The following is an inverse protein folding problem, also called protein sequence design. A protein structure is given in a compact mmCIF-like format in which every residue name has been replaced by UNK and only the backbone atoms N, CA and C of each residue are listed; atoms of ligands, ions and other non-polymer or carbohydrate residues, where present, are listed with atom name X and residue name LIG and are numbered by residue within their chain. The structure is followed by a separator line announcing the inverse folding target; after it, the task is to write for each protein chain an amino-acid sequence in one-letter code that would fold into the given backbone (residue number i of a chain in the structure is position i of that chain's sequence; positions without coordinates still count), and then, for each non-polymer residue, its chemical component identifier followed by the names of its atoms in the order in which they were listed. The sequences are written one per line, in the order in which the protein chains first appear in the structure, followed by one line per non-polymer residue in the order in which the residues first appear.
data_IF_257747047751
#
_entry.id   IF_257747047751
#
_cell.length_a   1.000
_cell.length_b   1.000
_cell.length_c   1.000
_cell.angle_alpha   90.00
_cell.angle_beta   90.00
_cell.angle_gamma   90.00
#
_symmetry.space_group_name_H-M   'P 1'
#
loop_
_entity.id
_entity.type
_entity.pdbx_description
1 polymer ?
#
# COMPACT_ATOMS: atom_id res chain seq x y z
N UNK A 1 -9.12 28.83 -8.35
CA UNK A 1 -9.83 27.64 -9.07
C UNK A 1 -10.11 26.70 -8.03
N UNK A 2 -11.09 26.00 -8.42
CA UNK A 2 -11.90 24.67 -7.32
C UNK A 2 -10.56 23.53 -7.70
N UNK A 3 -9.76 23.15 -6.74
CA UNK A 3 -9.52 21.82 -7.49
C UNK A 3 -9.92 20.46 -6.49
N UNK A 4 -11.35 20.76 -5.70
CA UNK A 4 -11.81 20.04 -4.85
C UNK A 4 -11.89 18.59 -5.97
N UNK A 5 -11.63 17.63 -5.45
CA UNK A 5 -12.36 16.23 -5.56
C UNK A 5 -13.29 15.49 -4.71
N UNK A 6 -13.93 14.33 -5.70
CA UNK A 6 -14.78 13.65 -5.04
C UNK A 6 -13.63 12.31 -4.35
N UNK A 7 -13.51 11.42 -3.40
CA UNK A 7 -13.21 10.31 -4.10
C UNK A 7 -13.93 9.36 -2.84
N UNK A 8 -14.47 8.26 -3.45
CA UNK A 8 -15.18 7.58 -2.65
C UNK A 8 -16.10 7.95 -1.23
N UNK A 9 -16.85 9.22 -1.40
CA UNK A 9 -17.33 9.82 -0.68
C UNK A 9 -16.14 10.58 0.10
N UNK A 10 -15.07 10.54 -0.06
CA UNK A 10 -14.40 11.95 0.48
C UNK A 10 -13.81 13.43 -0.39
N UNK A 11 -14.23 14.01 0.48
CA UNK A 11 -13.52 15.26 -0.31
C UNK A 11 -12.12 15.62 -0.02
N UNK A 12 -11.47 15.69 -1.41
CA UNK A 12 -10.02 16.50 -1.26
C UNK A 12 -9.89 17.67 -1.40
N UNK A 13 -8.64 17.95 -1.19
CA UNK A 13 -8.66 19.49 -1.57
C UNK A 13 -7.97 19.85 -3.12
N UNK A 14 -7.58 19.01 -3.64
CA UNK A 14 -6.91 18.49 -4.92
C UNK A 14 -6.51 17.30 -5.38
N UNK A 15 -6.52 16.68 -6.48
CA UNK A 15 -6.23 15.09 -6.93
C UNK A 15 -5.25 14.71 -6.76
N UNK A 16 -3.88 15.93 -5.92
CA UNK A 16 -3.05 15.22 -5.54
C UNK A 16 -2.68 14.30 -4.77
N UNK A 17 -1.90 12.76 -4.80
CA UNK A 17 -2.03 12.13 -3.76
C UNK A 17 -0.55 11.67 -3.71
N UNK A 18 -0.04 11.25 -2.51
CA UNK A 18 1.52 10.68 -2.62
C UNK A 18 1.39 9.24 -2.62
N UNK A 19 2.12 8.44 -3.29
CA UNK A 19 2.50 6.90 -3.17
C UNK A 19 2.81 6.05 -2.43
N UNK A 20 2.09 5.17 -1.31
CA UNK A 20 2.38 4.38 -0.06
C UNK A 20 3.75 3.87 -0.48
N UNK A 21 4.25 3.68 -1.07
CA UNK A 21 6.01 2.92 -1.29
C UNK A 21 7.28 3.68 -1.38
N UNK A 22 6.94 5.39 -1.02
CA UNK A 22 7.96 6.01 -1.63
C UNK A 22 8.18 7.41 -0.69
N UNK A 23 6.82 7.42 0.30
CA UNK A 23 6.37 8.79 0.96
C UNK A 23 6.52 8.83 2.37
N UNK A 24 6.85 7.20 2.78
CA UNK A 24 6.37 7.03 4.21
C UNK A 24 5.51 7.10 4.91
N UNK A 25 5.43 7.75 6.29
CA UNK A 25 4.34 8.08 6.76
C UNK A 25 3.98 9.58 6.79
N UNK A 26 4.99 10.52 6.27
CA UNK A 26 4.78 11.93 5.35
C UNK A 26 5.80 12.74 6.32
N UNK A 27 6.22 12.33 7.69
CA UNK A 27 7.28 12.73 8.55
C UNK A 27 8.37 13.34 7.79
N UNK A 28 8.95 12.88 7.43
CA UNK A 28 10.27 13.01 6.54
C UNK A 28 10.72 13.61 5.43
N UNK A 29 9.46 13.32 4.43
CA UNK A 29 9.08 14.44 3.83
C UNK A 29 8.28 15.42 3.67
N UNK A 30 7.74 15.77 4.76
CA UNK A 30 7.15 17.06 5.57
C UNK A 30 8.49 18.35 5.90
N UNK A 31 9.84 18.21 5.91
CA UNK A 31 10.51 19.28 5.60
C UNK A 31 11.00 19.82 3.94
N UNK A 32 9.89 19.13 3.39
CA UNK A 32 10.71 18.92 1.95
C UNK A 32 9.31 19.33 0.88
N UNK A 33 7.83 19.11 1.45
CA UNK A 33 6.96 19.62 1.16
C UNK A 33 5.94 19.90 1.76
N UNK A 34 5.17 20.80 1.53
CA UNK A 34 4.09 21.29 2.45
C UNK A 34 2.78 20.49 2.26
N UNK A 35 2.67 19.49 3.29
CA UNK A 35 1.45 18.64 3.25
C UNK A 35 0.30 19.35 3.20
N UNK A 36 -0.37 20.09 3.74
CA UNK A 36 -1.27 21.01 3.50
C UNK A 36 -1.84 21.31 1.87
N UNK A 37 -0.67 21.22 0.97
CA UNK A 37 -0.86 21.30 -0.06
C UNK A 37 -0.92 20.26 -1.26
N UNK A 38 -1.28 18.82 0.15
CA UNK A 38 -1.95 17.71 -1.01
C UNK A 38 -3.11 17.81 -0.91
N UNK A 39 -3.86 16.84 -1.78
CA UNK A 39 -5.27 16.35 -1.52
C UNK A 39 -5.49 15.18 -0.40
N UNK A 40 -4.26 14.31 -0.34
CA UNK A 40 -4.21 13.38 0.75
C UNK A 40 -2.83 12.92 0.75
N UNK A 41 -2.52 12.00 2.05
CA UNK A 41 -1.12 11.19 1.74
C UNK A 41 -1.75 10.19 2.31
N UNK A 42 -1.00 8.92 0.80
CA UNK A 42 -1.33 7.43 1.18
C UNK A 42 0.39 7.22 2.01
N UNK A 43 0.41 6.71 3.52
CA UNK A 43 1.29 6.19 3.99
C UNK A 43 2.00 5.13 2.90
N UNK A 44 3.00 4.62 4.29
CA UNK A 44 3.71 3.43 3.83
C UNK A 44 2.71 2.51 4.45
N UNK A 45 2.84 1.11 3.79
CA UNK A 45 1.80 0.02 4.28
C UNK A 45 2.28 -0.21 5.66
N UNK A 46 1.23 -0.20 6.44
CA UNK A 46 1.33 -0.81 7.90
C UNK A 46 0.34 -2.17 7.89
N UNK A 47 0.96 -3.01 8.54
CA UNK A 47 0.76 -4.17 9.39
C UNK A 47 0.46 -4.32 10.45
N UNK A 48 -0.22 -5.45 11.15
CA UNK A 48 -1.01 -6.26 12.54
C UNK A 48 0.52 -5.91 13.34
N UNK A 49 1.49 -6.30 13.03
CA UNK A 49 3.04 -6.06 13.55
C UNK A 49 3.83 -5.87 12.96
N UNK A 50 5.33 -4.98 13.44
CA UNK A 50 6.26 -4.74 12.62
C UNK A 50 7.20 -5.43 11.93
N UNK A 51 7.41 -4.89 10.60
CA UNK A 51 7.70 -5.58 9.69
C UNK A 51 8.81 -5.30 9.37
N UNK A 52 10.36 -6.17 9.83
CA UNK A 52 11.68 -5.04 9.61
C UNK A 52 12.53 -5.73 7.51
N UNK A 53 11.21 -5.99 7.17
CA UNK A 53 11.75 -6.10 5.92
C UNK A 53 13.33 -6.73 5.63
N UNK A 54 13.20 -6.75 4.32
CA UNK A 54 14.33 -7.59 3.95
C UNK A 54 15.31 -6.76 3.94
N UNK A 55 16.87 -7.30 4.16
CA UNK A 55 18.51 -7.08 4.39
C UNK A 55 18.91 -5.91 3.40
N UNK A 56 19.80 -5.38 3.70
CA UNK A 56 21.13 -4.23 2.79
C UNK A 56 21.89 -5.01 2.48
N UNK A 57 21.89 -4.69 0.88
CA UNK A 57 21.62 -3.71 0.11
C UNK A 57 19.99 -4.11 -0.75
N UNK A 58 19.06 -3.53 -0.65
CA UNK A 58 17.84 -3.34 -1.48
C UNK A 58 17.17 -2.60 -1.93
N UNK A 59 18.15 -1.93 -2.65
CA UNK A 59 17.90 -0.84 -3.34
C UNK A 59 18.67 -0.89 -4.92
N UNK A 60 18.70 -1.14 -6.25
CA UNK A 60 19.73 -0.88 -7.09
C UNK A 60 19.24 -0.36 -8.10
N UNK A 61 20.23 0.87 -8.58
CA UNK A 61 19.89 1.88 -9.87
C UNK A 61 20.35 1.13 -10.69
N UNK A 62 18.92 1.55 -12.01
CA UNK A 62 19.26 0.36 -13.20
C UNK A 62 18.99 1.49 -14.19
N UNK A 63 18.71 1.45 -15.33
CA UNK A 63 19.35 2.66 -16.49
C UNK A 63 17.69 2.76 -16.78
N UNK A 64 17.41 4.28 -16.17
CA UNK A 64 15.57 4.66 -16.54
C UNK A 64 15.20 4.37 -15.38
N UNK A 65 15.94 3.66 -14.15
CA UNK A 65 14.95 3.47 -13.42
C UNK A 65 15.66 2.64 -11.93
N UNK A 66 14.60 2.18 -10.99
CA UNK A 66 15.36 1.80 -9.73
C UNK A 66 14.81 0.56 -9.42
N UNK A 67 15.77 -0.50 -9.02
CA UNK A 67 14.81 -2.11 -8.33
C UNK A 67 14.65 -1.65 -6.83
N UNK A 68 14.16 -2.05 -6.18
CA UNK A 68 13.47 -2.54 -4.90
C UNK A 68 13.54 -3.90 -4.29
N UNK A 69 13.72 -4.12 -3.22
CA UNK A 69 13.18 -5.93 -2.73
C UNK A 69 13.16 -4.68 -0.97
N UNK A 70 12.09 -3.86 -0.69
CA UNK A 70 12.37 -3.71 0.61
C UNK A 70 11.66 -4.03 1.56
N UNK A 71 10.95 -5.24 0.77
CA UNK A 71 10.25 -5.97 1.93
C UNK A 71 9.13 -5.82 2.85
N UNK A 72 8.48 -4.43 2.25
CA UNK A 72 7.46 -3.60 3.07
C UNK A 72 7.71 -3.74 4.54
N UNK A 73 8.85 -2.97 4.79
CA UNK A 73 8.82 -2.48 6.18
C UNK A 73 8.34 -1.67 6.64
N UNK A 74 7.88 -1.64 7.99
CA UNK A 74 6.55 -0.99 8.58
C UNK A 74 6.95 -0.54 10.06
N UNK A 75 6.45 -0.01 10.60
CA UNK A 75 6.80 0.26 12.52
C UNK A 75 4.94 -0.71 12.55
N UNK A 76 4.19 -1.32 11.79
CA UNK A 76 3.28 -2.11 12.58
C UNK A 76 2.08 -0.88 13.32
N UNK A 77 0.95 -1.69 13.24
CA UNK A 77 -0.35 -0.96 13.41
C UNK A 77 -0.54 -0.12 14.85
N UNK A 78 0.50 -0.42 16.14
CA UNK A 78 0.26 0.01 17.51
C UNK A 78 1.41 1.47 16.74
N UNK A 79 2.65 1.52 17.05
CA UNK A 79 3.09 2.86 16.61
C UNK A 79 2.69 3.66 15.67
N UNK A 80 1.90 3.22 14.36
CA UNK A 80 1.14 3.96 13.54
C UNK A 80 -0.02 5.19 13.64
N UNK A 81 -0.81 4.38 14.83
CA UNK A 81 -2.09 4.81 15.47
C UNK A 81 -1.42 5.57 16.46
N UNK A 82 -0.28 5.14 17.13
CA UNK A 82 0.57 6.33 18.39
C UNK A 82 0.99 7.63 18.22
N UNK A 83 1.96 7.49 16.88
CA UNK A 83 2.73 8.18 16.53
C UNK A 83 2.47 9.04 15.18
N UNK A 84 2.58 8.43 13.72
CA UNK A 84 2.05 8.52 12.52
C UNK A 84 0.58 9.42 11.99
N UNK A 85 -0.68 8.60 12.85
CA UNK A 85 -1.91 9.35 12.96
C UNK A 85 -1.83 10.91 13.67
N UNK A 86 -1.44 10.83 14.76
CA UNK A 86 -1.29 12.32 15.80
C UNK A 86 -0.35 13.66 14.66
N UNK A 87 0.97 12.80 14.16
CA UNK A 87 1.85 13.74 13.50
C UNK A 87 0.84 14.08 11.79
N UNK A 88 0.26 13.30 10.93
CA UNK A 88 -0.79 13.66 9.80
C UNK A 88 -1.70 14.56 10.14
N UNK A 89 -2.27 14.34 11.62
CA UNK A 89 -3.65 15.10 12.37
C UNK A 89 -3.49 16.43 12.35
N UNK A 90 -1.94 16.78 11.96
CA UNK A 90 -1.45 18.54 11.96
C UNK A 90 -1.84 18.96 10.96
N UNK A 91 -2.02 18.67 9.84
CA UNK A 91 -1.66 18.35 8.42
C UNK A 91 -3.45 18.89 7.91
N UNK A 92 -4.06 19.71 6.88
CA UNK A 92 -5.17 19.94 6.44
C UNK A 92 -4.75 18.77 4.85
N UNK A 93 -4.59 17.61 5.08
CA UNK A 93 -4.99 16.59 4.33
C UNK A 93 -5.43 16.05 4.41
N UNK A 94 -5.77 14.92 3.25
CA UNK A 94 -6.95 13.57 3.70
C UNK A 94 -5.87 12.26 4.03
N UNK A 95 -5.95 11.37 5.28
CA UNK A 95 -5.18 10.16 5.48
C UNK A 95 -5.42 9.17 4.73
N UNK A 96 -4.76 8.27 4.05
CA UNK A 96 -5.23 7.07 3.22
C UNK A 96 -4.12 6.37 3.69
N UNK A 97 -5.01 4.98 4.38
CA UNK A 97 -3.89 3.99 4.98
C UNK A 97 -3.40 2.84 3.93
N UNK A 98 -2.57 2.95 3.72
CA UNK A 98 -2.04 1.52 2.84
C UNK A 98 -2.20 0.32 3.95
N UNK A 99 -2.77 -0.57 3.56
CA UNK A 99 -2.90 -1.64 4.70
C UNK A 99 -2.35 -2.78 4.11
N UNK A 100 -1.79 -3.65 4.52
CA UNK A 100 -1.06 -4.95 3.77
C UNK A 100 -0.77 -5.85 5.26
N UNK A 101 -1.11 -7.51 4.74
CA UNK A 101 -0.75 -8.54 5.20
C UNK A 101 -0.76 -9.47 4.74
N UNK A 102 -0.19 -10.64 5.22
CA UNK A 102 -0.27 -12.12 5.00
C UNK A 102 -1.10 -13.00 4.75
N UNK A 103 -1.87 -13.09 5.35
CA UNK A 103 -3.15 -13.38 5.67
C UNK A 103 -4.48 -12.41 5.70
N UNK A 104 -5.46 -13.10 5.29
CA UNK A 104 -6.91 -12.38 5.46
C UNK A 104 -6.72 -11.59 6.92
N UNK A 105 -6.86 -12.69 8.15
CA UNK A 105 -6.93 -12.73 9.83
C UNK A 105 -5.90 -11.54 9.83
N UNK A 106 -4.99 -11.08 9.43
CA UNK A 106 -4.36 -9.70 9.13
C UNK A 106 -4.53 -8.48 8.94
N UNK A 107 -4.84 -8.40 7.71
CA UNK A 107 -5.67 -7.54 6.87
C UNK A 107 -6.97 -6.94 7.99
N UNK A 108 -7.97 -8.11 8.21
CA UNK A 108 -8.67 -7.52 9.05
C UNK A 108 -8.52 -6.80 10.86
N UNK A 109 -7.50 -7.63 11.18
CA UNK A 109 -6.90 -7.17 12.44
C UNK A 109 -6.22 -5.65 12.52
N UNK A 110 -5.83 -5.22 11.41
CA UNK A 110 -5.48 -3.87 11.02
C UNK A 110 -6.68 -3.35 10.52
N UNK A 111 -7.78 -3.40 9.77
CA UNK A 111 -9.02 -2.83 9.66
C UNK A 111 -9.43 -2.52 10.74
N UNK A 112 -9.79 -3.18 11.53
CA UNK A 112 -10.63 -3.34 12.90
C UNK A 112 -10.28 -2.65 13.76
N UNK A 113 -8.61 -2.41 14.17
CA UNK A 113 -7.98 -1.57 14.80
C UNK A 113 -8.51 0.24 14.40
N UNK A 114 -8.21 0.18 13.04
CA UNK A 114 -8.35 1.54 12.25
C UNK A 114 -9.50 2.54 12.06
N UNK A 115 -10.61 0.78 12.80
CA UNK A 115 -12.41 1.47 12.25
C UNK A 115 -12.82 2.76 13.21
N UNK A 116 -12.28 3.19 14.44
CA UNK A 116 -12.15 4.25 15.51
C UNK A 116 -11.01 5.14 15.32
N UNK A 117 -10.43 5.05 14.39
CA UNK A 117 -9.23 5.95 14.28
C UNK A 117 -9.68 7.60 13.06
N UNK A 118 -8.89 8.67 13.25
CA UNK A 118 -9.32 9.41 12.21
C UNK A 118 -8.76 9.83 11.36
N UNK A 119 -8.64 8.25 10.47
CA UNK A 119 -8.16 8.44 9.32
C UNK A 119 -9.51 8.26 8.08
N UNK A 120 -8.81 8.97 6.72
CA UNK A 120 -10.18 9.17 6.05
C UNK A 120 -10.53 7.96 4.80
N UNK A 121 -9.56 7.33 4.52
CA UNK A 121 -9.79 6.06 3.74
C UNK A 121 -8.59 4.98 3.81
N UNK A 122 -9.26 3.79 3.42
CA UNK A 122 -8.21 2.49 3.60
C UNK A 122 -7.92 2.08 1.86
N UNK A 123 -6.20 2.21 1.94
CA UNK A 123 -5.89 1.73 0.68
C UNK A 123 -5.63 0.20 1.02
N UNK A 124 -5.98 -1.07 0.53
CA UNK A 124 -5.61 -2.65 0.56
C UNK A 124 -4.63 -2.50 -0.61
N UNK A 125 -3.29 -3.01 0.22
CA UNK A 125 -2.12 -3.90 -1.00
C UNK A 125 -2.11 -5.63 -1.06
N UNK A 126 -2.60 -5.66 -1.90
CA UNK A 126 -3.44 -6.98 -2.10
C UNK A 126 -2.24 -7.64 -3.13
N UNK A 127 -0.65 -7.36 -2.89
CA UNK A 127 0.42 -8.24 -3.62
C UNK A 127 1.25 -8.85 -2.52
N UNK A 128 0.86 -8.80 -1.39
CA UNK A 128 1.71 -9.54 -0.66
C UNK A 128 1.21 -10.78 -0.64
N UNK A 129 2.15 -12.10 -0.73
CA UNK A 129 2.01 -13.48 -0.85
C UNK A 129 0.81 -13.87 -0.18
N UNK A 130 0.05 -14.97 -0.06
CA UNK A 130 -0.97 -15.50 0.91
C UNK A 130 -0.16 -16.82 1.34
N UNK A 131 0.07 -17.17 2.95
CA UNK A 131 0.84 -17.91 2.99
C UNK A 131 -0.20 -19.07 3.22
N UNK A 132 -1.18 -18.95 3.11
CA UNK A 132 -2.07 -20.43 3.04
C UNK A 132 -2.39 -20.96 1.72
N UNK A 133 -1.95 -20.18 0.80
CA UNK A 133 -1.57 -20.22 -0.72
C UNK A 133 -0.43 -20.89 -1.25
N UNK A 134 0.39 -21.35 -0.42
CA UNK A 134 1.44 -21.51 -0.93
C UNK A 134 2.85 -20.25 -2.01
N UNK A 135 2.27 -19.25 -1.08
CA UNK A 135 2.72 -17.74 -1.41
C UNK A 135 2.26 -17.16 -2.62
N UNK A 136 1.07 -17.73 -3.35
CA UNK A 136 0.35 -16.96 -4.74
C UNK A 136 -0.32 -15.36 -3.84
N UNK A 137 0.24 -14.71 -4.42
CA UNK A 137 -0.52 -13.29 -4.11
C UNK A 137 -1.56 -12.93 -4.26
N UNK A 138 -2.51 -12.02 -3.41
CA UNK A 138 -3.71 -12.15 -3.50
C UNK A 138 -4.58 -11.30 -4.34
N UNK A 139 -3.60 -10.55 -5.37
CA UNK A 139 -3.61 -9.86 -6.69
C UNK A 139 -3.24 -10.47 -7.44
N UNK A 140 -3.62 -11.65 -7.73
CA UNK A 140 -2.97 -12.48 -8.78
C UNK A 140 -4.22 -13.10 -9.41
N UNK A 141 -5.29 -13.15 -8.39
CA UNK A 141 -5.94 -14.55 -8.72
C UNK A 141 -7.74 -13.57 -8.28
N UNK A 142 -8.57 -13.86 -9.52
CA UNK A 142 -9.45 -12.72 -9.32
C UNK A 142 -10.62 -13.67 -8.13
N UNK A 143 -10.57 -14.60 -8.00
CA UNK A 143 -11.31 -15.18 -7.00
C UNK A 143 -11.08 -14.91 -5.14
N UNK A 144 -9.59 -14.48 -5.43
CA UNK A 144 -9.02 -14.32 -4.04
C UNK A 144 -9.29 -13.00 -3.93
N UNK A 145 -8.96 -11.87 -5.23
CA UNK A 145 -9.06 -10.64 -5.07
C UNK A 145 -10.87 -10.43 -4.54
N UNK A 146 -11.78 -10.95 -5.13
CA UNK A 146 -13.32 -10.90 -4.65
C UNK A 146 -13.41 -11.16 -3.18
N UNK A 147 -13.18 -11.74 -2.56
CA UNK A 147 -12.96 -12.93 -1.33
C UNK A 147 -12.44 -12.11 -0.30
N UNK A 148 -11.16 -11.79 -0.73
CA UNK A 148 -10.15 -10.65 0.67
C UNK A 148 -10.96 -8.91 0.41
N UNK A 149 -11.68 -8.97 -0.66
CA UNK A 149 -12.57 -7.59 -0.14
C UNK A 149 -13.66 -7.25 0.37
N UNK A 150 -14.43 -8.57 -0.11
CA UNK A 150 -15.83 -8.71 0.47
C UNK A 150 -15.58 -9.10 2.19
N UNK A 151 -14.31 -9.68 2.47
CA UNK A 151 -14.23 -9.70 4.10
C UNK A 151 -13.69 -8.87 5.03
N UNK A 152 -12.86 -7.88 3.73
CA UNK A 152 -12.50 -6.66 4.18
C UNK A 152 -13.94 -5.43 4.34
N UNK A 153 -14.40 -5.54 3.34
CA UNK A 153 -15.87 -4.53 3.63
C UNK A 153 -16.55 -4.98 4.84
N UNK A 154 -16.68 -5.73 5.14
CA UNK A 154 -17.79 -6.20 6.36
C UNK A 154 -16.93 -5.51 7.65
N UNK A 155 -15.90 -5.72 7.90
CA UNK A 155 -15.10 -4.71 8.76
C UNK A 155 -14.70 -3.16 8.76
N UNK A 156 -14.73 -2.97 7.44
CA UNK A 156 -13.88 -1.73 7.31
C UNK A 156 -15.20 -0.59 7.63
N UNK A 157 -14.99 0.64 8.72
CA UNK A 157 -15.73 1.41 8.66
C UNK A 157 -15.77 2.71 7.30
N UNK A 158 -14.38 3.02 7.17
CA UNK A 158 -13.39 3.77 6.32
C UNK A 158 -14.13 3.08 4.64
N UNK A 159 -14.27 4.14 3.12
CA UNK A 159 -14.18 3.85 2.18
C UNK A 159 -12.65 3.11 1.74
N UNK A 160 -12.90 1.94 0.98
CA UNK A 160 -11.89 0.63 1.01
C UNK A 160 -11.65 0.75 -0.68
N UNK A 161 -9.87 1.26 -1.04
CA UNK A 161 -9.87 0.95 -2.14
C UNK A 161 -8.73 -0.12 -1.83
N UNK A 162 -8.98 -0.61 -3.44
CA UNK A 162 -7.58 -1.60 -3.81
C UNK A 162 -7.16 -1.21 -4.69
N UNK A 163 -5.73 -1.83 -4.04
CA UNK A 163 -4.54 -1.88 -4.94
C UNK A 163 -4.09 -2.85 -5.49
N UNK A 164 -4.19 -2.74 -6.64
CA UNK A 164 -4.38 -3.75 -7.69
C UNK A 164 -2.20 -3.91 -8.52
N UNK A 165 -2.20 -5.00 -8.78
CA UNK A 165 -0.88 -5.58 -9.02
C UNK A 165 -0.68 -5.67 -10.61
N UNK A 166 -0.10 -5.02 -11.31
CA UNK A 166 -0.22 -4.68 -12.77
C UNK A 166 1.12 -6.47 -13.30
N UNK A 167 1.41 -6.98 -12.17
CA UNK A 167 1.97 -8.16 -12.92
C UNK A 167 0.86 -9.42 -13.13
N UNK A 168 -0.08 -9.49 -13.74
CA UNK A 168 -1.11 -10.43 -14.15
C UNK A 168 -1.62 -10.12 -15.22
N UNK A 169 -1.68 -11.19 -15.90
CA UNK A 169 -2.49 -11.11 -17.87
C UNK A 169 -3.43 -9.99 -18.00
N UNK A 170 -4.33 -10.08 -16.92
CA UNK A 170 -5.40 -9.02 -16.95
C UNK A 170 -5.57 -8.50 -16.56
N UNK A 171 -5.33 -7.04 -15.72
CA UNK A 171 -5.76 -6.57 -14.58
C UNK A 171 -6.80 -5.92 -14.39
N UNK A 172 -7.74 -5.84 -15.55
CA UNK A 172 -9.34 -5.43 -15.74
C UNK A 172 -10.39 -6.73 -15.18
N UNK A 173 -9.57 -7.94 -15.17
CA UNK A 173 -10.44 -9.13 -14.02
C UNK A 173 -10.41 -8.70 -12.62
N UNK A 174 -9.18 -8.38 -12.56
CA UNK A 174 -8.78 -8.15 -10.60
C UNK A 174 -9.64 -6.75 -10.29
N UNK A 175 -9.70 -5.76 -11.31
CA UNK A 175 -10.34 -4.72 -11.28
C UNK A 175 -12.08 -5.19 -11.10
N UNK A 176 -12.49 -5.90 -11.91
CA UNK A 176 -14.09 -6.58 -11.45
C UNK A 176 -14.36 -6.95 -10.73
N UNK A 177 -12.79 -8.37 -10.16
CA UNK A 177 -13.08 -8.95 -9.04
C UNK A 177 -13.39 -7.88 -7.59
N UNK A 178 -12.25 -6.88 -7.38
CA UNK A 178 -12.46 -5.91 -6.70
C UNK A 178 -13.64 -5.56 -6.61
N UNK A 179 -14.35 -4.78 -7.46
CA UNK A 179 -15.90 -4.46 -7.93
C UNK A 179 -16.50 -5.45 -7.45
N UNK A 180 -16.88 -6.44 -7.34
CA UNK A 180 -17.60 -7.46 -7.17
C UNK A 180 -17.65 -7.85 -5.49
N UNK A 181 -16.52 -7.50 -5.27
CA UNK A 181 -16.38 -8.08 -3.51
C UNK A 181 -16.70 -6.56 -2.27
N UNK A 182 -16.69 -5.72 -3.66
CA UNK A 182 -17.55 -4.48 -2.80
C UNK A 182 -16.72 -2.68 -2.74
N UNK A 183 -15.16 -2.87 -3.62
CA UNK A 183 -14.62 -2.01 -3.23
C UNK A 183 -15.04 -1.03 -3.43
N UNK A 184 -14.75 0.20 -2.95
CA UNK A 184 -15.55 1.63 -3.16
C UNK A 184 -14.74 2.76 -4.28
N UNK A 185 -13.26 2.22 -4.60
CA UNK A 185 -12.11 2.52 -5.87
C UNK A 185 -11.42 1.22 -5.88
N UNK A 186 -10.52 1.66 -6.87
CA UNK A 186 -9.10 0.94 -7.20
C UNK A 186 -8.15 2.10 -7.48
N UNK A 187 -6.69 1.88 -6.43
CA UNK A 187 -5.65 1.85 -6.79
C UNK A 187 -4.36 1.31 -7.93
N UNK A 188 -4.12 1.99 -8.95
CA UNK A 188 -3.25 0.73 -9.80
C UNK A 188 -1.50 2.17 -9.46
N UNK A 189 -0.68 1.78 -9.94
CA UNK A 189 -0.36 0.32 -9.54
C UNK A 189 0.46 -0.46 -8.61
N UNK A 190 0.73 -1.01 -8.08
CA UNK A 190 1.96 -1.65 -7.21
C UNK A 190 3.08 -1.67 -8.11
N UNK A 191 4.31 -2.50 -7.89
CA UNK A 191 5.76 -2.66 -7.74
C UNK A 191 5.42 -3.61 -9.58
N UNK A 192 6.04 -2.92 -10.56
CA UNK A 192 6.39 -4.09 -11.90
C UNK A 192 7.52 -4.69 -11.32
N UNK A 193 6.92 -6.28 -11.65
CA UNK A 193 8.61 -7.17 -11.29
C UNK A 193 9.54 -7.13 -12.09
N UNK A 194 10.77 -6.59 -11.69
CA UNK A 194 11.51 -6.52 -12.77
C UNK A 194 13.32 -7.45 -12.53
N UNK A 195 13.96 -7.36 -12.65
CA UNK A 195 15.40 -8.30 -12.81
C UNK A 195 16.64 -7.27 -13.51
N UNK A 196 17.53 -7.50 -13.27
CA UNK A 196 19.09 -6.99 -13.66
C UNK A 196 20.24 -7.69 -12.99
N UNK A 197 20.74 -8.49 -14.15
CA UNK A 197 22.06 -9.28 -13.72
C UNK A 197 22.75 -8.35 -14.11
N UNK A 198 23.78 -8.24 -12.91
CA UNK A 198 25.27 -7.62 -13.06
C UNK A 198 26.73 -8.39 -12.97
N UNK A 199 27.19 -8.54 -13.91
CA UNK A 199 28.24 -9.47 -14.12
C UNK A 199 29.40 -8.95 -14.05
N UNK A 200 29.55 -7.84 -13.23
CA UNK A 200 30.52 -7.59 -12.09
C UNK A 200 30.57 -7.84 -10.88
N UNK A 201 29.41 -8.81 -10.65
CA UNK A 201 28.85 -9.16 -9.06
C UNK A 201 29.29 -10.44 -8.85
N UNK A 202 28.60 -11.20 -10.28
CA UNK A 202 28.57 -12.75 -10.59
C UNK A 202 29.77 -13.75 -10.88
N UNK A 203 30.81 -12.70 -10.69
CA UNK A 203 31.95 -13.40 -11.05
C UNK A 203 32.75 -14.19 -9.43
N UNK A 204 32.33 -13.09 -9.01
CA UNK A 204 32.73 -13.71 -7.53
C UNK A 204 32.05 -15.22 -6.71
N UNK A 205 30.54 -15.55 -7.19
CA UNK A 205 30.38 -16.50 -7.43
C UNK A 205 30.36 -17.94 -8.07
N UNK A 206 31.52 -17.61 -8.60
CA UNK A 206 31.91 -18.71 -9.93
C UNK A 206 33.29 -19.12 -9.55
N UNK A 207 33.92 -18.60 -8.88
CA UNK A 207 35.12 -18.99 -8.00
C UNK A 207 35.27 -19.62 -6.50
N UNK A 208 34.30 -20.19 -6.05
CA UNK A 208 33.88 -20.91 -4.67
C UNK A 208 33.65 -22.22 -5.38
#
# INVERSE_FOLDING_TARGET
MNMKVDLCGVTLNNPVMTASGTFGAGEEYSEFVDLNRLGAVVTKGVANVPWEGNPTPRVAEVYGGMLNAIGLQNPGIDLFIERDIPFLKKYDTRIVVNVCGHTTSEYIEVVDRLADQPVDLLEINISCPNVKEGGIAFGQNPKMVEDITREIKAHAKQPVIMKLSPNVTDITEMARAAEAGGADGLSLINTLTGMKICLLYTSDAADE
#
